data_IF_098993765858
#
_entry.id   IF_098993765858
#
_cell.length_a   1.000
_cell.length_b   1.000
_cell.length_c   1.000
_cell.angle_alpha   90.00
_cell.angle_beta   90.00
_cell.angle_gamma   90.00
#
_symmetry.space_group_name_H-M   'P 1'
#
loop_
_entity.id
_entity.type
_entity.pdbx_description
1 polymer ?
#
# COMPACT_ATOMS: atom_id res chain seq x y z
N UNK A 1 -9.08 6.50 -5.51
CA UNK A 1 -9.91 7.35 -4.99
C UNK A 1 -9.43 7.51 -3.72
N UNK A 2 -8.80 9.02 -3.55
CA UNK A 2 -8.29 9.14 -2.01
C UNK A 2 -9.23 9.74 -1.05
N UNK A 3 -9.46 8.78 -0.01
CA UNK A 3 -10.55 9.00 1.06
C UNK A 3 -10.45 10.30 1.97
N UNK A 4 -9.09 10.93 1.16
CA UNK A 4 -8.95 12.01 2.42
C UNK A 4 -9.36 13.15 2.54
N UNK A 5 -9.82 13.39 3.23
CA UNK A 5 -10.06 14.56 4.36
C UNK A 5 -8.30 16.00 4.77
N UNK A 6 -7.94 15.74 3.45
CA UNK A 6 -6.47 16.76 3.93
C UNK A 6 -7.19 18.56 4.17
N UNK A 7 -7.00 18.93 5.31
CA UNK A 7 -7.09 20.79 4.83
C UNK A 7 -6.21 21.56 4.15
N UNK A 8 -5.51 20.99 4.34
CA UNK A 8 -4.42 21.94 2.50
C UNK A 8 -5.52 21.75 1.62
N UNK A 9 -6.28 20.41 0.98
CA UNK A 9 -7.19 21.43 -0.21
C UNK A 9 -8.10 22.03 -0.18
N UNK A 10 -8.42 22.34 1.24
CA UNK A 10 -9.49 23.36 1.15
C UNK A 10 -9.64 24.65 1.58
N UNK A 11 -8.06 24.79 1.86
CA UNK A 11 -7.18 26.08 2.35
C UNK A 11 -7.98 27.49 1.45
N UNK A 12 -7.82 27.21 0.17
CA UNK A 12 -8.70 28.16 -0.37
C UNK A 12 -9.80 28.07 -1.10
N UNK A 13 -10.54 27.46 -0.32
CA UNK A 13 -11.94 27.42 -0.84
C UNK A 13 -13.06 28.47 0.68
N UNK A 14 -13.79 28.84 0.40
CA UNK A 14 -15.10 29.59 1.41
C UNK A 14 -15.38 28.39 2.01
N UNK A 15 -15.90 28.80 3.67
CA UNK A 15 -16.49 28.15 4.55
C UNK A 15 -17.80 26.77 4.16
N UNK A 16 -18.70 27.78 3.44
CA UNK A 16 -19.98 27.27 3.12
C UNK A 16 -19.12 25.92 1.92
N UNK A 17 -18.48 26.17 1.17
CA UNK A 17 -17.75 25.42 -0.14
C UNK A 17 -16.95 24.31 0.80
N UNK A 18 -15.93 24.42 1.46
CA UNK A 18 -15.77 23.62 2.27
C UNK A 18 -16.81 22.39 3.02
N UNK A 19 -17.71 22.71 3.80
CA UNK A 19 -18.80 21.85 4.28
C UNK A 19 -19.46 21.13 3.51
N UNK A 20 -19.94 21.41 1.73
CA UNK A 20 -19.93 20.57 1.22
C UNK A 20 -19.58 19.99 0.67
N UNK A 21 -17.71 20.03 0.55
CA UNK A 21 -16.88 19.47 -0.14
C UNK A 21 -16.69 17.94 1.26
N UNK A 22 -17.29 18.34 2.33
CA UNK A 22 -16.59 17.46 3.93
C UNK A 22 -17.90 16.66 3.55
N UNK A 23 -19.37 17.08 3.28
CA UNK A 23 -20.41 16.17 3.46
C UNK A 23 -19.98 15.32 1.85
N UNK A 24 -20.07 15.47 0.82
CA UNK A 24 -19.50 14.65 -0.17
C UNK A 24 -18.68 13.74 -0.17
N UNK A 25 -17.30 13.83 0.40
CA UNK A 25 -16.51 13.13 0.93
C UNK A 25 -17.17 12.18 1.70
N UNK A 26 -17.63 12.76 2.88
CA UNK A 26 -17.90 11.69 4.14
C UNK A 26 -18.68 10.47 3.27
N UNK A 27 -19.90 11.01 2.57
CA UNK A 27 -20.77 10.02 1.77
C UNK A 27 -20.01 9.35 0.82
N UNK A 28 -19.28 9.65 0.32
CA UNK A 28 -18.51 8.35 -0.85
C UNK A 28 -17.59 7.83 -0.10
N UNK A 29 -16.88 8.30 0.68
CA UNK A 29 -16.42 7.08 1.50
C UNK A 29 -17.53 5.96 2.99
N UNK A 30 -18.17 6.67 2.75
CA UNK A 30 -19.35 5.67 3.80
C UNK A 30 -19.87 4.61 2.42
N UNK A 31 -20.24 5.25 1.02
CA UNK A 31 -20.41 4.00 0.46
C UNK A 31 -19.55 3.05 0.23
N UNK A 32 -17.81 3.83 0.14
CA UNK A 32 -16.74 2.66 -0.60
C UNK A 32 -17.07 1.64 0.86
N UNK A 33 -16.61 2.08 1.92
CA UNK A 33 -16.90 1.26 3.25
C UNK A 33 -17.81 -0.02 3.12
N UNK A 34 -19.18 0.67 2.98
CA UNK A 34 -20.06 -0.44 3.22
C UNK A 34 -19.56 -1.40 1.84
N UNK A 35 -19.23 -1.39 0.97
CA UNK A 35 -19.09 -1.67 -0.69
C UNK A 35 -17.90 -2.94 0.02
N UNK A 36 -16.96 -2.12 0.52
CA UNK A 36 -15.84 -3.37 0.93
C UNK A 36 -16.33 -4.12 2.19
N UNK A 37 -16.80 -3.69 2.93
CA UNK A 37 -17.62 -4.62 4.19
C UNK A 37 -18.57 -6.03 3.35
N UNK A 38 -19.61 -5.34 2.73
CA UNK A 38 -19.90 -6.25 1.70
C UNK A 38 -19.24 -7.27 0.88
N UNK A 39 -18.36 -6.85 -0.02
CA UNK A 39 -17.55 -7.71 -0.19
C UNK A 39 -16.75 -8.65 0.63
N UNK A 40 -15.94 -8.08 1.45
CA UNK A 40 -15.29 -9.24 2.90
C UNK A 40 -16.24 -10.22 3.23
N UNK A 41 -17.62 -9.57 3.65
CA UNK A 41 -18.66 -11.09 3.71
C UNK A 41 -18.73 -11.73 2.81
N UNK A 42 -18.91 -11.30 1.48
CA UNK A 42 -18.64 -12.72 0.50
C UNK A 42 -18.09 -13.49 0.60
N UNK A 43 -16.44 -12.97 0.38
CA UNK A 43 -14.84 -13.32 1.24
C UNK A 43 -15.42 -14.59 2.16
N UNK A 44 -15.50 -13.98 3.19
CA UNK A 44 -15.82 -15.08 4.80
C UNK A 44 -16.98 -15.89 4.00
N UNK A 45 -17.94 -15.59 3.71
CA UNK A 45 -19.21 -16.79 3.57
C UNK A 45 -18.86 -18.17 2.52
N UNK A 46 -18.41 -17.03 1.57
CA UNK A 46 -17.90 -18.45 0.63
C UNK A 46 -16.19 -19.25 0.75
N UNK A 47 -15.71 -18.76 1.67
CA UNK A 47 -14.53 -19.45 1.84
C UNK A 47 -13.09 -19.15 0.95
N UNK A 48 -13.43 -17.59 0.68
CA UNK A 48 -12.50 -17.33 -0.65
C UNK A 48 -11.42 -16.81 0.14
N UNK A 49 -10.10 -17.41 -0.40
CA UNK A 49 -8.60 -17.12 0.00
C UNK A 49 -8.33 -15.76 -0.73
N UNK A 50 -8.02 -14.43 0.06
CA UNK A 50 -8.33 -13.30 -0.28
C UNK A 50 -7.00 -12.18 0.55
N UNK A 51 -6.56 -12.11 0.06
CA UNK A 51 -5.26 -10.48 0.33
C UNK A 51 -5.81 -9.06 -0.01
N UNK A 52 -5.78 -8.43 0.96
CA UNK A 52 -6.24 -6.75 0.57
C UNK A 52 -5.18 -5.99 0.96
N UNK A 53 -4.83 -5.30 0.23
CA UNK A 53 -3.64 -4.42 0.21
C UNK A 53 -4.27 -2.77 0.70
N UNK A 54 -3.61 -1.92 1.74
CA UNK A 54 -3.82 -0.40 1.54
C UNK A 54 -2.41 0.22 1.80
N UNK A 55 -1.99 1.69 1.76
CA UNK A 55 -1.11 1.94 1.98
C UNK A 55 -1.44 2.59 3.49
N UNK A 56 0.11 2.02 4.10
CA UNK A 56 -0.05 2.07 5.77
C UNK A 56 0.42 3.79 6.15
N UNK A 57 -0.38 4.63 6.35
CA UNK A 57 0.03 5.90 6.68
C UNK A 57 -0.90 6.55 7.78
N UNK A 58 -0.31 7.33 8.91
CA UNK A 58 -0.90 7.67 10.21
C UNK A 58 -2.54 7.97 9.71
N UNK A 59 -2.67 8.94 8.47
CA UNK A 59 -4.43 9.63 8.78
C UNK A 59 -4.94 8.70 7.54
N UNK A 60 -4.31 7.41 7.92
CA UNK A 60 -5.35 6.69 6.53
C UNK A 60 -7.19 6.38 7.46
N UNK A 61 -7.92 5.97 6.93
CA UNK A 61 -9.59 5.67 7.10
C UNK A 61 -9.25 3.99 8.03
N UNK A 62 -8.72 3.24 7.14
CA UNK A 62 -8.56 1.89 7.58
C UNK A 62 -7.64 1.66 8.54
N UNK A 63 -6.90 2.43 8.70
CA UNK A 63 -5.69 2.51 10.04
C UNK A 63 -6.74 2.12 11.43
N UNK A 64 -7.34 2.93 11.55
CA UNK A 64 -8.56 2.90 12.95
C UNK A 64 -10.03 2.53 12.99
N UNK A 65 -10.44 2.46 11.88
CA UNK A 65 -11.86 1.89 11.68
C UNK A 65 -12.18 0.69 10.82
N UNK A 66 -10.85 0.03 10.53
CA UNK A 66 -11.21 -1.26 10.08
C UNK A 66 -11.65 -2.73 10.78
N UNK A 67 -12.40 -3.75 10.36
CA UNK A 67 -12.64 -5.09 11.10
C UNK A 67 -11.67 -5.54 11.89
N UNK A 68 -10.28 -5.61 11.60
CA UNK A 68 -9.42 -6.00 12.04
C UNK A 68 -7.76 -4.92 11.86
N UNK A 69 -7.16 -5.16 12.86
CA UNK A 69 -5.69 -5.13 12.55
C UNK A 69 -4.94 -5.13 11.44
N UNK A 70 -4.25 -5.18 10.67
CA UNK A 70 -3.62 -5.63 9.45
C UNK A 70 -2.71 -7.17 9.56
N UNK A 71 -2.68 -8.52 9.29
CA UNK A 71 -1.82 -9.33 9.41
C UNK A 71 -0.25 -9.06 9.42
N UNK A 72 0.02 -8.02 8.00
CA UNK A 72 1.45 -7.85 7.52
C UNK A 72 0.94 -6.20 7.34
N UNK A 73 2.37 -5.62 7.99
CA UNK A 73 2.59 -4.19 7.40
C UNK A 73 4.40 -3.93 7.27
N UNK A 74 4.65 -3.90 5.75
CA UNK A 74 5.56 -3.69 5.42
C UNK A 74 6.09 -2.23 5.42
N UNK A 75 7.01 -2.25 6.30
CA UNK A 75 7.37 -0.69 6.63
C UNK A 75 8.27 0.03 5.77
N UNK A 76 8.62 -0.62 4.53
CA UNK A 76 9.52 -0.32 3.48
C UNK A 76 9.94 -1.16 2.25
N UNK A 77 8.53 -0.95 1.36
CA UNK A 77 8.88 -1.72 0.34
C UNK A 77 9.99 -1.72 -0.51
N UNK A 78 11.38 -0.78 -0.54
CA UNK A 78 12.46 -0.72 -0.89
C UNK A 78 13.28 -1.71 -0.17
N UNK A 79 13.15 -2.36 0.55
CA UNK A 79 13.77 -3.44 1.45
C UNK A 79 13.75 -4.34 0.59
N UNK A 80 12.21 -4.79 -0.36
CA UNK A 80 12.04 -5.49 -0.91
C UNK A 80 11.88 -6.00 -2.41
N UNK A 81 12.67 -5.15 -2.74
CA UNK A 81 12.81 -4.56 -4.32
C UNK A 81 11.69 -3.55 -5.15
N UNK A 82 11.24 -2.68 -4.01
CA UNK A 82 10.65 -1.59 -4.90
C UNK A 82 11.21 -0.20 -5.19
N UNK A 83 10.77 0.41 -5.69
CA UNK A 83 11.42 1.74 -6.21
C UNK A 83 11.14 2.56 -5.02
N UNK A 84 10.23 2.34 -3.89
CA UNK A 84 9.45 3.43 -3.28
C UNK A 84 9.47 3.09 -1.58
N UNK A 85 10.05 3.94 -0.87
CA UNK A 85 9.82 4.09 0.61
C UNK A 85 8.19 3.89 1.21
N UNK A 86 6.93 3.11 0.85
CA UNK A 86 5.61 3.12 0.99
C UNK A 86 5.27 2.09 1.82
N UNK A 87 5.26 2.49 2.90
CA UNK A 87 4.46 1.94 4.01
C UNK A 87 3.48 1.32 3.58
N UNK A 88 2.71 -0.40 3.61
CA UNK A 88 1.71 -0.69 2.91
C UNK A 88 1.33 -1.62 4.59
N UNK A 89 0.56 -2.39 4.20
CA UNK A 89 -0.62 -3.37 5.35
C UNK A 89 -1.34 -3.64 4.25
N UNK A 90 -1.19 -5.37 4.43
CA UNK A 90 -2.10 -6.39 4.16
C UNK A 90 -2.69 -7.05 5.31
N UNK A 91 -4.10 -7.68 4.78
CA UNK A 91 -4.80 -8.45 5.72
C UNK A 91 -5.70 -9.60 4.72
N UNK A 92 -5.04 -10.37 5.14
CA UNK A 92 -5.65 -11.75 4.77
C UNK A 92 -6.65 -12.19 5.64
N UNK A 93 -7.31 -13.24 4.64
CA UNK A 93 -8.66 -13.67 4.77
C UNK A 93 -8.62 -15.34 3.93
N UNK A 94 -9.14 -15.77 5.13
CA UNK A 94 -9.42 -17.64 5.08
C UNK A 94 -8.34 -17.73 4.81
N UNK A 95 -7.20 -17.42 4.70
CA UNK A 95 -5.82 -17.47 4.57
C UNK A 95 -4.54 -17.04 5.39
N UNK A 96 -3.55 -17.62 5.57
CA UNK A 96 -2.21 -16.93 6.96
C UNK A 96 -1.17 -17.00 5.90
N UNK A 97 -0.35 -15.73 5.93
CA UNK A 97 0.56 -15.69 5.51
C UNK A 97 1.49 -16.30 5.69
N UNK A 98 3.01 -16.92 4.98
CA UNK A 98 4.05 -17.45 5.09
C UNK A 98 5.15 -16.18 5.71
N UNK A 99 6.23 -16.51 6.27
CA UNK A 99 7.19 -15.41 7.28
C UNK A 99 8.41 -16.25 6.59
N UNK A 100 8.39 -15.45 5.18
CA UNK A 100 9.78 -15.17 4.46
C UNK A 100 10.04 -13.36 4.65
N UNK A 101 11.45 -13.80 4.83
CA UNK A 101 12.25 -12.95 4.76
C UNK A 101 13.18 -12.40 3.13
N UNK A 102 12.91 -11.59 2.02
CA UNK A 102 13.69 -11.38 1.29
C UNK A 102 14.25 -9.80 1.27
N UNK A 103 15.63 -9.95 1.09
CA UNK A 103 15.80 -8.40 1.16
C UNK A 103 16.72 -8.17 -0.47
N UNK A 104 16.28 -7.20 -1.18
CA UNK A 104 16.51 -6.55 -1.85
C UNK A 104 16.16 -4.78 -1.99
N UNK A 105 17.49 -4.46 -1.88
CA UNK A 105 17.81 -3.06 -1.76
C UNK A 105 18.57 -1.98 -2.93
N UNK A 106 18.35 -2.97 -4.01
CA UNK A 106 19.50 -2.67 -5.44
C UNK A 106 18.89 -1.24 -6.23
N UNK A 107 17.18 -1.28 -6.21
CA UNK A 107 16.72 -0.42 -6.33
C UNK A 107 16.93 1.30 -6.24
N UNK A 108 17.31 1.98 -7.04
CA UNK A 108 16.88 3.46 -6.68
C UNK A 108 15.57 4.29 -7.25
N UNK A 109 15.00 5.05 -6.09
CA UNK A 109 14.24 5.75 -5.70
C UNK A 109 14.12 6.37 -7.45
N UNK A 110 12.70 6.44 -8.47
CA UNK A 110 12.54 6.73 -9.51
C UNK A 110 12.25 8.06 -9.02
N UNK A 111 13.05 9.01 -10.07
CA UNK A 111 12.62 10.59 -9.81
C UNK A 111 11.89 10.89 -11.32
N UNK A 112 11.13 11.45 -11.05
CA UNK A 112 10.39 12.20 -12.53
C UNK A 112 10.48 13.71 -12.73
N UNK A 113 11.46 13.97 -13.79
CA UNK A 113 12.23 15.53 -14.25
C UNK A 113 10.62 16.17 -14.41
N UNK A 114 9.61 16.02 -14.06
CA UNK A 114 8.36 16.88 -14.65
C UNK A 114 7.37 16.47 -13.59
N UNK A 115 6.51 17.53 -12.54
CA UNK A 115 5.84 17.47 -11.91
C UNK A 115 4.77 18.15 -13.12
N UNK A 116 3.36 17.83 -13.19
CA UNK A 116 2.50 18.72 -13.47
C UNK A 116 2.36 19.94 -13.38
N UNK A 117 2.64 20.65 -12.01
CA UNK A 117 3.11 21.61 -11.79
C UNK A 117 3.99 22.85 -12.05
N UNK A 118 4.97 21.64 -12.68
CA UNK A 118 5.57 22.38 -13.09
C UNK A 118 6.92 23.22 -12.09
N UNK A 119 6.82 23.18 -11.02
CA UNK A 119 7.72 24.26 -9.99
C UNK A 119 8.77 23.02 -9.22
N UNK A 120 8.39 21.74 -8.81
CA UNK A 120 9.45 20.65 -8.47
C UNK A 120 9.31 19.78 -9.15
N UNK A 121 10.61 19.18 -9.33
CA UNK A 121 11.01 17.24 -9.54
C UNK A 121 10.26 16.56 -8.59
N UNK A 122 9.42 15.76 -8.68
CA UNK A 122 9.00 14.76 -7.40
C UNK A 122 7.80 13.85 -8.59
N UNK A 123 7.66 12.76 -7.90
CA UNK A 123 6.84 11.80 -8.42
C UNK A 123 5.45 11.83 -8.14
N UNK A 124 4.97 11.52 -9.07
CA UNK A 124 3.28 11.96 -9.21
C UNK A 124 2.54 10.65 -8.07
N UNK A 125 1.46 11.02 -8.38
CA UNK A 125 0.64 10.48 -7.43
C UNK A 125 0.30 8.44 -8.17
N UNK A 126 -0.17 8.62 -9.07
CA UNK A 126 0.43 7.52 -10.23
C UNK A 126 1.24 6.66 -10.00
N UNK A 127 2.38 7.12 -10.14
CA UNK A 127 3.89 6.15 -10.03
C UNK A 127 4.10 6.34 -9.19
N UNK A 128 3.42 6.54 -7.84
CA UNK A 128 3.69 6.03 -6.30
C UNK A 128 2.94 5.24 -6.36
N UNK A 129 1.77 4.74 -7.16
CA UNK A 129 0.96 3.79 -7.25
C UNK A 129 1.24 2.27 -7.62
N UNK A 130 2.49 2.44 -8.72
CA UNK A 130 3.00 1.39 -9.28
C UNK A 130 3.79 0.30 -8.06
N UNK A 131 3.48 -0.93 -8.42
CA UNK A 131 4.44 -1.80 -7.35
C UNK A 131 5.64 -2.17 -8.66
N UNK A 132 6.72 -2.27 -8.08
CA UNK A 132 7.63 -3.30 -9.26
C UNK A 132 7.59 -4.93 -9.38
N UNK A 133 8.08 -5.06 -10.18
CA UNK A 133 7.80 -6.59 -10.42
C UNK A 133 8.64 -7.71 -9.62
N UNK A 134 9.53 -6.79 -9.19
CA UNK A 134 10.70 -7.53 -8.20
C UNK A 134 10.04 -7.13 -6.62
N UNK A 135 9.35 -6.77 -6.16
CA UNK A 135 8.48 -6.09 -5.20
C UNK A 135 7.47 -7.27 -5.11
N UNK A 136 7.04 -7.20 -6.38
CA UNK A 136 5.53 -8.28 -5.98
C UNK A 136 6.18 -9.57 -6.31
N UNK A 137 7.22 -10.47 -6.47
CA UNK A 137 7.73 -11.14 -6.79
C UNK A 137 8.32 -11.74 -5.41
N UNK A 138 9.05 -10.70 -4.83
CA UNK A 138 9.53 -10.94 -3.51
C UNK A 138 8.60 -11.21 -2.21
N UNK A 139 7.68 -10.53 -2.35
CA UNK A 139 6.54 -10.14 -1.32
C UNK A 139 5.72 -11.65 -1.80
N UNK A 140 4.98 -12.71 -2.62
CA UNK A 140 4.07 -13.47 -2.92
C UNK A 140 5.80 -14.46 -2.70
N UNK A 141 6.89 -14.37 -2.72
CA UNK A 141 7.74 -15.63 -2.55
C UNK A 141 7.56 -15.72 -0.76
N UNK A 142 7.77 -14.59 -0.16
CA UNK A 142 7.68 -14.59 1.40
C UNK A 142 6.62 -14.76 2.10
N UNK A 143 5.47 -14.40 1.18
CA UNK A 143 4.19 -14.56 2.48
C UNK A 143 3.32 -15.50 1.82
N UNK A 144 3.20 -15.95 0.54
CA UNK A 144 1.99 -16.68 0.00
C UNK A 144 2.69 -18.36 0.06
N UNK A 145 4.06 -18.11 -0.95
CA UNK A 145 5.03 -19.80 -1.17
C UNK A 145 5.40 -20.24 -0.16
N UNK A 146 6.18 -19.35 0.65
CA UNK A 146 7.07 -19.26 1.54
C UNK A 146 8.42 -20.18 1.32
N UNK A 147 8.99 -18.84 -0.04
CA UNK A 147 10.16 -19.13 -0.56
C UNK A 147 10.90 -17.89 -0.06
N UNK A 148 12.11 -17.80 0.39
CA UNK A 148 12.91 -16.43 0.52
C UNK A 148 13.89 -17.04 -0.64
N UNK A 149 14.50 -15.60 -1.02
CA UNK A 149 14.84 -15.44 -2.46
C UNK A 149 16.08 -14.92 -1.90
N UNK A 150 17.49 -15.42 -1.34
CA UNK A 150 18.51 -14.27 -1.14
C UNK A 150 19.21 -13.58 -2.58
N UNK A 151 18.35 -12.78 -3.03
CA UNK A 151 19.13 -12.15 -4.16
C UNK A 151 20.19 -11.13 -3.47
N UNK A 152 21.51 -11.15 -3.62
CA UNK A 152 22.43 -9.82 -3.50
C UNK A 152 23.65 -11.10 -2.29
N UNK A 153 23.19 -12.26 -2.00
CA UNK A 153 24.66 -12.95 -1.81
C UNK A 153 25.60 -13.62 -2.83
N UNK A 154 26.32 -12.76 -3.15
CA UNK A 154 27.82 -13.36 -3.63
C UNK A 154 28.22 -14.48 -2.76
N UNK A 155 28.28 -15.65 -3.17
CA UNK A 155 29.28 -16.84 -3.05
C UNK A 155 30.62 -16.36 -2.83
N UNK A 156 31.13 -16.30 -1.84
CA UNK A 156 32.63 -16.45 -1.93
C UNK A 156 32.65 -17.81 -1.41
N UNK A 157 33.03 -18.71 -2.60
CA UNK A 157 33.63 -19.56 -2.74
C UNK A 157 35.31 -19.88 -2.19
N UNK A 158 35.27 -19.86 -0.73
CA UNK A 158 36.38 -19.92 0.10
C UNK A 158 36.90 -21.41 -0.64
N UNK A 159 37.25 -21.62 -1.62
CA UNK A 159 38.19 -22.74 -2.03
C UNK A 159 38.55 -23.21 -0.99
N UNK A 160 38.89 -24.60 -0.59
CA UNK A 160 39.70 -24.77 0.08
C UNK A 160 40.76 -26.04 -0.43
#
# INVERSE_FOLDING_TARGET
>A
MSFYLSMTNYRALKDDEKILKIIERTENRKEFYERLLKFIYVVIKKNIRMVFENPWTAPHYLMNNFLKPPTIVDKNRMERGDFFKKPTAYWFWNCEPTHGFTYQNDKKQKIIEKCKSGIKAGICSEERSLISSDYARNWICDFIIGKTQNIGQLYFDFGG
#
